data_IF_242444775830
#
_entry.id   IF_242444775830
#
_cell.length_a   1.000
_cell.length_b   1.000
_cell.length_c   1.000
_cell.angle_alpha   90.00
_cell.angle_beta   90.00
_cell.angle_gamma   90.00
#
_symmetry.space_group_name_H-M   'P 1'
#
loop_
_entity.id
_entity.type
_entity.pdbx_description
1 polymer ?
#
# COMPACT_ATOMS: atom_id res chain seq x y z
N UNK A 1 3.62 1.71 -16.38
CA UNK A 1 4.82 1.76 -15.94
C UNK A 1 5.87 1.13 -16.55
N UNK A 2 6.97 1.63 -17.35
CA UNK A 2 7.77 0.80 -17.71
C UNK A 2 8.63 -0.12 -17.48
N UNK A 3 8.64 -1.43 -17.98
CA UNK A 3 9.72 -2.24 -16.42
C UNK A 3 11.26 -1.68 -16.97
N UNK A 4 11.97 -1.90 -15.85
CA UNK A 4 13.06 -1.50 -15.45
C UNK A 4 14.56 -2.34 -16.59
N UNK A 5 13.56 -3.00 -17.42
CA UNK A 5 14.37 -4.05 -18.07
C UNK A 5 14.25 -3.27 -19.64
N UNK A 6 13.43 -2.09 -19.75
CA UNK A 6 13.39 -0.92 -21.00
C UNK A 6 14.22 -0.03 -20.53
N UNK A 7 15.56 -0.03 -19.30
CA UNK A 7 16.46 1.07 -19.32
C UNK A 7 17.62 0.64 -20.46
N UNK A 8 17.34 1.64 -21.22
CA UNK A 8 18.89 1.62 -21.86
C UNK A 8 19.65 2.99 -21.45
N UNK A 9 19.63 2.45 -20.14
CA UNK A 9 20.78 2.84 -19.42
C UNK A 9 21.83 2.39 -19.90
N UNK A 10 22.86 3.14 -20.69
CA UNK A 10 23.91 2.81 -21.23
C UNK A 10 24.78 2.55 -20.36
N UNK A 11 25.80 0.72 -19.90
CA UNK A 11 26.09 0.10 -19.62
C UNK A 11 27.13 0.91 -18.04
N UNK A 12 27.06 2.23 -18.54
CA UNK A 12 28.00 2.90 -17.51
C UNK A 12 27.43 3.31 -16.18
N UNK A 13 25.99 3.40 -15.54
CA UNK A 13 25.50 3.98 -14.43
C UNK A 13 25.84 4.05 -13.26
N UNK A 14 26.64 3.07 -13.24
CA UNK A 14 27.52 2.38 -11.79
C UNK A 14 27.49 0.54 -11.91
N UNK A 15 28.26 0.01 -10.63
CA UNK A 15 28.01 -1.39 -10.80
C UNK A 15 27.02 -2.06 -10.96
N UNK A 16 26.67 -3.35 -11.54
CA UNK A 16 25.93 -3.85 -11.57
C UNK A 16 24.76 -4.38 -10.21
N UNK A 17 25.71 -4.30 -9.32
CA UNK A 17 24.85 -4.85 -8.25
C UNK A 17 24.34 -3.19 -7.07
N UNK A 18 24.02 -2.22 -8.16
CA UNK A 18 23.54 -1.36 -8.16
C UNK A 18 22.43 -1.19 -8.77
N UNK A 19 22.60 -1.54 -10.04
CA UNK A 19 21.38 -1.82 -10.90
C UNK A 19 20.57 -3.12 -10.52
N UNK A 20 20.63 -3.86 -9.52
CA UNK A 20 20.08 -5.05 -8.74
C UNK A 20 19.21 -4.53 -7.64
N UNK A 21 19.92 -3.69 -6.95
CA UNK A 21 19.06 -3.33 -6.04
C UNK A 21 17.78 -1.94 -6.33
N UNK A 22 18.54 -1.15 -6.99
CA UNK A 22 17.12 -0.38 -7.39
C UNK A 22 16.52 -1.10 -8.46
N UNK A 23 16.58 -2.41 -8.83
CA UNK A 23 15.54 -3.16 -9.44
C UNK A 23 14.49 -3.35 -8.04
N UNK A 24 15.10 -3.80 -7.09
CA UNK A 24 14.11 -4.20 -5.95
C UNK A 24 13.59 -3.49 -5.38
N UNK A 25 14.49 -2.07 -5.12
CA UNK A 25 13.80 -1.09 -4.82
C UNK A 25 12.27 -0.51 -5.41
N UNK A 26 12.29 -0.85 -6.87
CA UNK A 26 11.37 -0.39 -7.65
C UNK A 26 10.32 -1.70 -7.48
N UNK A 27 10.61 -2.96 -7.33
CA UNK A 27 9.73 -4.00 -7.22
C UNK A 27 8.78 -3.66 -5.64
N UNK A 28 9.96 -3.27 -4.49
CA UNK A 28 9.26 -3.06 -3.11
C UNK A 28 8.40 -1.85 -3.46
N UNK A 29 8.80 -1.13 -3.91
CA UNK A 29 7.52 0.20 -4.26
C UNK A 29 6.37 -0.15 -4.66
N UNK A 30 5.92 -0.83 -6.03
CA UNK A 30 5.32 -1.62 -6.49
C UNK A 30 4.35 -2.50 -5.69
N UNK A 31 4.98 -3.09 -4.42
CA UNK A 31 3.97 -3.79 -3.69
C UNK A 31 3.77 -2.79 -2.99
N UNK A 32 4.23 -1.73 -2.15
CA UNK A 32 3.24 -1.09 -1.34
C UNK A 32 2.80 -0.69 -2.01
N UNK A 33 2.45 0.27 -3.32
CA UNK A 33 1.21 0.67 -4.00
C UNK A 33 0.55 -0.45 -4.13
N UNK A 34 0.49 -1.49 -4.41
CA UNK A 34 -0.52 -2.53 -4.63
C UNK A 34 -1.75 -3.01 -3.20
N UNK A 35 -0.80 -3.27 -1.99
CA UNK A 35 -1.21 -3.05 -0.79
C UNK A 35 -1.64 -2.13 -0.34
N UNK A 36 -1.46 -0.87 -0.86
CA UNK A 36 -2.57 0.62 -0.17
C UNK A 36 -3.63 0.44 -0.94
N UNK A 37 -3.04 0.21 -2.23
CA UNK A 37 -4.26 0.26 -3.47
C UNK A 37 -5.78 -0.90 -2.77
N UNK A 38 -5.00 -1.79 -2.34
CA UNK A 38 -6.09 -3.09 -1.47
C UNK A 38 -6.72 -2.40 -0.40
N UNK A 39 -6.05 -1.78 0.24
CA UNK A 39 -6.30 -0.82 1.77
C UNK A 39 -7.57 -0.31 1.01
N UNK A 40 -7.56 0.97 0.28
CA UNK A 40 -8.19 1.57 -0.28
C UNK A 40 -9.87 0.90 -0.61
N UNK A 41 -9.72 0.00 -1.74
CA UNK A 41 -10.66 -0.85 -1.73
C UNK A 41 -11.49 -1.18 -0.55
N UNK A 42 -10.52 -2.33 0.11
CA UNK A 42 -11.46 -2.76 1.43
C UNK A 42 -12.50 -1.48 2.18
N UNK A 43 -11.61 -0.46 2.29
CA UNK A 43 -12.02 0.87 2.81
C UNK A 43 -13.13 1.10 2.67
N UNK A 44 -13.33 1.74 1.28
CA UNK A 44 -14.17 1.78 0.21
C UNK A 44 -15.65 1.34 0.48
N UNK A 45 -15.41 -0.30 0.36
CA UNK A 45 -16.51 -1.44 0.64
C UNK A 45 -16.81 -1.46 1.72
N UNK A 46 -15.96 -1.61 3.19
CA UNK A 46 -16.58 -0.82 4.45
C UNK A 46 -17.63 0.02 4.41
N UNK A 47 -17.09 0.94 3.91
CA UNK A 47 -17.56 2.04 4.14
C UNK A 47 -19.12 2.33 3.53
N UNK A 48 -19.27 1.60 2.39
CA UNK A 48 -20.55 1.06 1.75
C UNK A 48 -21.84 0.65 2.23
N UNK A 49 -20.76 -1.27 2.99
CA UNK A 49 -21.87 -1.20 3.72
C UNK A 49 -22.22 -0.90 5.09
N UNK A 50 -21.00 0.20 5.57
CA UNK A 50 -21.71 0.65 6.57
C UNK A 50 -23.03 1.89 6.55
N UNK A 51 -23.05 2.31 5.48
CA UNK A 51 -24.15 3.35 5.40
C UNK A 51 -25.09 2.33 4.98
N UNK A 52 -25.38 1.29 4.07
CA UNK A 52 -26.74 0.68 3.74
C UNK A 52 -27.01 -0.22 5.33
N UNK A 53 -25.99 -0.66 6.24
CA UNK A 53 -26.17 -0.59 7.44
C UNK A 53 -27.18 -0.03 8.66
N UNK A 54 -26.89 1.12 8.42
CA UNK A 54 -27.11 2.56 8.73
C UNK A 54 -28.51 2.94 8.23
N UNK A 55 -28.79 2.55 7.12
CA UNK A 55 -30.20 2.73 6.88
C UNK A 55 -31.00 1.89 7.06
N UNK A 56 -30.87 0.61 6.80
CA UNK A 56 -31.34 -0.60 7.15
C UNK A 56 -31.75 -0.10 8.92
N UNK A 57 -30.11 -0.55 9.77
CA UNK A 57 -30.71 -0.14 10.95
C UNK A 57 -31.94 1.16 11.38
N UNK A 58 -31.74 2.13 10.54
CA UNK A 58 -32.73 3.09 11.48
C UNK A 58 -34.36 2.46 11.01
N UNK A 59 -34.59 2.59 9.94
CA UNK A 59 -35.61 1.64 9.45
C UNK A 59 -36.35 0.97 10.33
N UNK A 60 -35.17 -0.38 10.55
CA UNK A 60 -36.06 -1.45 11.71
C UNK A 60 -36.10 -0.38 12.95
N UNK A 61 -35.34 0.40 13.82
CA UNK A 61 -35.76 1.15 14.90
C UNK A 61 -37.18 1.62 14.94
N UNK A 62 -37.67 2.38 13.40
CA UNK A 62 -38.49 3.02 13.52
C UNK A 62 -39.76 2.07 13.37
N UNK A 63 -39.77 0.83 12.97
CA UNK A 63 -40.48 -0.06 13.46
C UNK A 63 -40.84 -0.93 14.60
N UNK A 64 -39.83 -0.97 15.20
CA UNK A 64 -39.95 -1.96 16.40
C UNK A 64 -40.40 -1.00 17.48
N UNK A 65 -41.16 -1.52 18.26
CA UNK A 65 -41.38 -1.06 19.59
C UNK A 65 -40.53 -1.12 20.67
N UNK A 66 -40.74 -0.32 21.66
CA UNK A 66 -39.59 -0.52 22.42
C UNK A 66 -39.28 -1.03 23.36
N UNK A 67 -40.52 -2.17 23.35
CA UNK A 67 -40.86 -3.26 24.23
C UNK A 67 -39.85 -4.70 23.61
N UNK A 68 -39.29 -4.80 22.75
CA UNK A 68 -38.87 -6.04 21.50
C UNK A 68 -37.02 -6.09 21.97
N UNK A 69 -37.10 -7.37 22.32
CA UNK A 69 -35.56 -7.50 22.77
C UNK A 69 -34.83 -7.67 21.11
N UNK A 70 -33.99 -6.83 21.62
CA UNK A 70 -32.69 -6.62 20.47
C UNK A 70 -32.11 -8.10 19.41
N UNK A 71 -32.54 -8.75 20.11
CA UNK A 71 -32.11 -10.03 20.16
C UNK A 71 -32.79 -10.66 19.26
N UNK A 72 -34.31 -10.56 19.44
CA UNK A 72 -35.39 -10.87 18.48
C UNK A 72 -35.39 -10.52 17.03
N UNK A 73 -34.75 -9.30 17.20
CA UNK A 73 -35.33 -8.52 16.26
C UNK A 73 -34.06 -8.81 15.32
N UNK A 74 -32.87 -9.21 15.83
CA UNK A 74 -31.81 -9.50 15.27
C UNK A 74 -32.13 -10.90 14.24
N UNK A 75 -32.63 -11.70 14.94
CA UNK A 75 -32.66 -12.95 14.36
C UNK A 75 -34.27 -12.88 13.16
N UNK A 76 -35.00 -11.82 13.48
CA UNK A 76 -36.38 -11.83 12.27
C UNK A 76 -35.65 -11.37 11.39
N UNK A 77 -34.48 -10.56 11.31
CA UNK A 77 -34.02 -9.67 10.14
C UNK A 77 -32.87 -10.50 9.43
N UNK A 78 -32.56 -11.36 8.81
CA UNK A 78 -31.47 -12.24 8.01
C UNK A 78 -30.55 -11.40 7.50
N UNK A 79 -31.14 -10.14 7.27
CA UNK A 79 -30.21 -8.92 6.30
C UNK A 79 -29.44 -8.19 6.92
N UNK A 80 -29.71 -7.46 8.15
CA UNK A 80 -28.75 -7.10 9.28
C UNK A 80 -27.75 -8.25 9.60
N UNK A 81 -28.48 -9.29 10.17
CA UNK A 81 -27.35 -10.08 10.63
C UNK A 81 -26.01 -10.21 9.17
N UNK A 82 -26.37 -10.82 8.31
CA UNK A 82 -25.74 -10.78 6.71
C UNK A 82 -25.07 -9.91 6.71
N UNK A 83 -24.95 -8.53 7.17
CA UNK A 83 -24.20 -7.38 6.77
C UNK A 83 -23.30 -7.03 8.19
N UNK A 84 -23.84 -7.63 9.21
CA UNK A 84 -22.80 -7.65 10.40
C UNK A 84 -21.66 -8.47 10.23
N UNK A 85 -21.97 -9.69 9.73
CA UNK A 85 -20.97 -10.61 9.07
C UNK A 85 -20.07 -9.70 7.58
N UNK A 86 -20.53 -9.30 6.78
CA UNK A 86 -20.23 -8.26 6.06
C UNK A 86 -18.99 -7.88 6.66
N UNK A 87 -19.55 -6.53 7.32
CA UNK A 87 -18.87 -5.48 7.99
C UNK A 87 -17.51 -6.49 8.68
N UNK A 88 -17.59 -7.77 9.45
CA UNK A 88 -16.92 -8.46 10.22
C UNK A 88 -15.58 -8.40 9.36
N UNK A 89 -16.00 -9.53 8.06
CA UNK A 89 -15.21 -9.65 7.20
C UNK A 89 -14.45 -8.54 6.44
N UNK A 90 -15.34 -7.55 6.33
CA UNK A 90 -14.22 -6.08 5.60
C UNK A 90 -13.74 -5.33 6.80
N UNK A 91 -13.60 -5.53 7.81
CA UNK A 91 -12.49 -5.03 9.12
C UNK A 91 -11.70 -5.88 8.84
N UNK A 92 -11.66 -7.01 9.64
CA UNK A 92 -10.82 -8.21 8.95
C UNK A 92 -9.63 -8.14 7.80
N UNK A 93 -10.13 -8.28 6.84
CA UNK A 93 -9.09 -8.13 5.30
C UNK A 93 -8.64 -6.19 5.79
N UNK A 94 -9.29 -5.86 5.80
CA UNK A 94 -8.78 -3.78 6.30
C UNK A 94 -7.75 -4.11 7.54
N UNK A 95 -7.32 -4.74 8.10
CA UNK A 95 -6.60 -4.93 9.00
C UNK A 95 -5.09 -5.69 8.61
N UNK A 96 -5.57 -7.05 7.75
CA UNK A 96 -4.58 -7.96 7.13
C UNK A 96 -3.85 -6.95 6.42
N UNK A 97 -4.43 -5.91 4.92
CA UNK A 97 -4.08 -5.57 4.18
C UNK A 97 -3.19 -4.12 5.23
N UNK A 98 -3.63 -3.85 5.83
CA UNK A 98 -2.90 -3.21 6.42
C UNK A 98 -1.72 -3.26 7.23
N UNK A 99 -1.37 -3.96 7.75
CA UNK A 99 -0.33 -4.80 7.99
C UNK A 99 1.09 -5.70 7.36
N UNK A 100 0.12 -5.61 6.12
CA UNK A 100 0.71 -5.75 5.24
C UNK A 100 1.52 -4.85 4.10
N UNK A 101 0.92 -3.40 4.02
CA UNK A 101 1.12 -2.56 3.49
C UNK A 101 2.24 -1.71 4.79
N UNK A 102 2.11 -1.71 5.86
CA UNK A 102 3.41 -1.19 6.99
C UNK A 102 4.23 -2.54 6.53
N UNK A 103 4.51 -3.98 6.56
CA UNK A 103 5.44 -4.81 6.35
C UNK A 103 6.36 -4.20 5.26
N UNK A 104 5.37 -4.21 4.08
CA UNK A 104 5.99 -3.83 2.40
C UNK A 104 6.63 -2.07 2.99
N UNK A 105 5.82 -1.25 3.51
CA UNK A 105 6.64 0.54 3.86
C UNK A 105 7.99 0.29 3.99
N UNK A 106 8.24 -0.44 5.38
CA UNK A 106 9.07 -1.11 6.20
C UNK A 106 10.51 -1.61 5.23
N UNK A 107 10.07 -2.59 4.42
CA UNK A 107 10.99 -3.45 3.40
C UNK A 107 11.72 -2.44 2.74
N UNK A 108 10.72 -1.77 1.86
CA UNK A 108 11.01 -0.57 0.82
C UNK A 108 11.91 0.54 1.57
N UNK A 109 11.75 0.81 3.00
CA UNK A 109 12.59 2.20 3.31
C UNK A 109 13.73 1.49 3.56
N UNK A 110 14.06 0.26 4.48
CA UNK A 110 15.50 -0.29 4.65
C UNK A 110 16.21 -0.73 3.55
N UNK A 111 15.82 -0.51 2.41
CA UNK A 111 16.36 -1.13 1.01
C UNK A 111 16.80 0.49 0.38
N UNK A 112 15.55 1.43 0.92
CA UNK A 112 16.43 2.84 0.42
C UNK A 112 17.10 3.34 1.23
N UNK A 113 17.17 3.56 2.55
CA UNK A 113 18.46 4.07 3.22
C UNK A 113 19.44 2.96 2.91
N UNK A 114 19.64 1.87 2.97
CA UNK A 114 20.83 1.24 2.49
C UNK A 114 21.31 1.73 1.42
N UNK A 115 21.07 1.93 0.27
CA UNK A 115 21.53 2.79 -1.15
C UNK A 115 21.73 3.89 -0.63
N UNK A 116 21.04 4.42 0.26
CA UNK A 116 21.32 5.92 0.52
C UNK A 116 23.08 6.29 1.23
N UNK A 117 22.88 5.02 1.95
CA UNK A 117 23.80 5.08 2.55
C UNK A 117 25.10 4.62 2.16
N UNK A 118 25.15 3.56 1.29
CA UNK A 118 26.16 2.92 0.55
C UNK A 118 26.47 3.61 -0.52
N UNK A 119 25.62 4.85 -1.15
CA UNK A 119 25.64 5.51 -2.16
C UNK A 119 27.16 6.10 -2.62
N UNK A 120 28.37 6.43 -1.30
CA UNK A 120 29.45 6.48 -1.52
C UNK A 120 30.75 5.31 -2.08
N UNK A 121 30.16 3.92 -1.79
CA UNK A 121 31.24 2.89 -1.67
C UNK A 121 30.34 2.59 -3.01
N UNK A 122 29.67 3.21 -3.87
CA UNK A 122 28.96 2.27 -5.30
C UNK A 122 29.50 3.37 -6.55
N UNK A 123 29.40 4.92 -6.23
CA UNK A 123 29.98 5.80 -6.46
C UNK A 123 30.89 6.75 -6.09
N UNK A 124 32.02 6.49 -7.05
CA UNK A 124 33.64 6.84 -6.23
C UNK A 124 33.68 8.47 -6.82
N UNK A 125 33.56 9.25 -5.75
CA UNK A 125 33.72 11.06 -5.83
C UNK A 125 34.34 11.64 -7.17
N UNK A 126 35.94 11.04 -8.06
CA UNK A 126 35.97 11.62 -8.49
C UNK A 126 35.42 12.06 -10.25
N UNK A 127 34.77 10.22 -10.30
CA UNK A 127 34.67 9.87 -11.65
C UNK A 127 33.31 9.68 -11.84
N UNK A 128 32.32 8.89 -10.96
CA UNK A 128 31.48 8.64 -11.10
C UNK A 128 30.07 9.11 -10.28
N UNK A 129 30.69 10.27 -9.46
CA UNK A 129 29.56 11.22 -8.77
C UNK A 129 28.30 11.85 -9.59
N UNK A 130 28.65 11.97 -10.24
CA UNK A 130 27.25 13.30 -11.20
C UNK A 130 26.97 12.23 -11.94
N UNK A 131 27.08 10.64 -12.34
CA UNK A 131 26.23 9.20 -13.08
C UNK A 131 24.91 8.69 -11.79
N UNK A 132 25.89 9.06 -10.26
CA UNK A 132 24.76 9.28 -9.60
C UNK A 132 23.48 10.08 -9.29
N UNK A 133 24.04 11.18 -9.40
CA UNK A 133 22.78 12.56 -9.60
C UNK A 133 21.67 11.96 -10.73
N UNK A 134 22.31 11.51 -12.27
CA UNK A 134 21.10 10.94 -13.30
C UNK A 134 20.36 10.01 -12.79
N UNK A 135 21.05 9.06 -12.14
CA UNK A 135 20.52 7.78 -11.46
C UNK A 135 19.00 8.74 -10.37
N UNK A 136 19.44 8.80 -9.24
CA UNK A 136 18.79 9.79 -8.63
C UNK A 136 17.93 10.26 -8.59
N UNK A 137 17.79 11.48 -9.99
CA UNK A 137 16.24 11.67 -10.91
C UNK A 137 16.20 11.44 -11.55
N UNK A 138 16.50 9.80 -12.37
CA UNK A 138 15.54 9.49 -13.04
C UNK A 138 14.56 8.46 -12.31
N UNK A 139 14.97 7.96 -10.69
CA UNK A 139 14.19 7.07 -10.05
C UNK A 139 13.00 8.21 -9.03
N UNK A 140 13.74 8.83 -9.48
CA UNK A 140 12.40 10.23 -8.50
C UNK A 140 11.45 10.04 -10.12
N UNK A 141 11.53 10.73 -11.17
CA UNK A 141 10.78 11.24 -12.26
C UNK A 141 10.20 10.08 -12.52
N UNK A 142 10.37 8.70 -12.89
CA UNK A 142 9.96 7.58 -13.50
C UNK A 142 9.28 6.88 -12.48
N UNK A 143 10.01 6.57 -11.17
CA UNK A 143 9.44 5.53 -10.22
C UNK A 143 8.36 6.61 -8.81
N UNK A 144 8.91 7.35 -9.05
CA UNK A 144 8.64 8.67 -7.98
C UNK A 144 9.14 7.85 -6.77
N UNK A 145 10.32 7.89 -6.34
CA UNK A 145 11.49 7.80 -5.26
C UNK A 145 12.36 8.46 -5.39
N UNK A 146 12.66 8.92 -4.09
CA UNK A 146 13.20 10.42 -3.60
C UNK A 146 14.51 9.67 -2.88
N UNK A 147 16.04 9.78 -3.39
CA UNK A 147 17.27 8.76 -2.84
C UNK A 147 17.81 10.19 -2.34
N UNK A 148 17.50 11.38 -2.70
CA UNK A 148 18.33 12.71 -1.79
C UNK A 148 18.34 12.70 -0.72
N UNK A 149 17.67 12.52 -0.18
CA UNK A 149 17.02 12.37 1.65
C UNK A 149 16.68 11.05 2.03
N UNK A 150 17.08 11.05 3.51
CA UNK A 150 17.01 10.02 4.54
C UNK A 150 15.21 9.99 4.81
#
# INVERSE_FOLDING_TARGET
MKPFKEWNLKSNYGPEVVKIMLEELVDRKNKVEKMEKAKIRWSLFLMFCAAIFCLFGYQTFQQTNLNSNILSTLIEQPIILMLMLLLSVGFIQLHFFGKKEKKAEKEFDELREEIITRSPEFWERDVTWELRETVYSYMKKEHDINLYHK
#
